data_IF_881434691799
#
_entry.id   IF_881434691799
#
_cell.length_a   1.000
_cell.length_b   1.000
_cell.length_c   1.000
_cell.angle_alpha   90.00
_cell.angle_beta   90.00
_cell.angle_gamma   90.00
#
_symmetry.space_group_name_H-M   'P 1'
#
loop_
_entity.id
_entity.type
_entity.pdbx_description
1 polymer ?
#
# COMPACT_ATOMS: atom_id res chain seq x y z
N UNK A 1 16.31 2.99 6.45
CA UNK A 1 16.14 1.43 6.46
C UNK A 1 15.53 0.78 5.41
N UNK A 2 15.89 -0.35 5.11
CA UNK A 2 15.82 -1.23 4.04
C UNK A 2 14.75 -2.37 4.21
N UNK A 3 14.45 -2.27 5.46
CA UNK A 3 13.69 -3.52 6.16
C UNK A 3 12.40 -3.17 6.74
N UNK A 4 11.76 -3.84 6.76
CA UNK A 4 10.07 -3.56 7.33
C UNK A 4 9.60 -4.88 7.92
N UNK A 5 9.21 -4.44 9.42
CA UNK A 5 8.58 -5.35 10.31
C UNK A 5 9.80 -6.28 11.36
N UNK A 6 9.46 -7.03 12.44
CA UNK A 6 10.16 -7.53 13.61
C UNK A 6 10.17 -9.10 13.03
N UNK A 7 9.03 -10.06 13.04
CA UNK A 7 9.09 -11.17 13.04
C UNK A 7 9.34 -11.71 11.94
N UNK A 8 7.95 -11.33 10.93
CA UNK A 8 7.54 -11.10 9.62
C UNK A 8 8.30 -10.11 8.81
N UNK A 9 9.59 -10.13 8.08
CA UNK A 9 10.91 -9.31 7.95
C UNK A 9 10.74 -9.38 6.24
N UNK A 10 10.40 -7.53 5.41
CA UNK A 10 10.55 -7.33 4.25
C UNK A 10 11.59 -6.90 3.72
N UNK A 11 12.77 -6.99 3.20
CA UNK A 11 13.77 -6.15 3.12
C UNK A 11 13.32 -5.88 1.26
N UNK A 12 13.33 -4.79 1.21
CA UNK A 12 13.43 -4.43 -0.06
C UNK A 12 14.74 -3.84 -0.73
N UNK A 13 15.22 -4.01 -2.32
CA UNK A 13 16.28 -3.96 -2.76
C UNK A 13 16.00 -3.27 -4.35
N UNK A 14 17.09 -3.28 -4.89
CA UNK A 14 17.39 -2.53 -6.58
C UNK A 14 16.77 -1.10 -6.97
N UNK A 15 16.91 -0.66 -7.97
CA UNK A 15 17.09 0.89 -8.23
C UNK A 15 15.80 0.88 -9.58
N UNK A 16 14.90 1.83 -9.67
CA UNK A 16 14.15 1.75 -10.69
C UNK A 16 14.50 1.55 -12.17
N UNK A 17 15.63 2.02 -12.59
CA UNK A 17 16.92 2.41 -13.57
C UNK A 17 17.60 0.74 -13.29
N UNK A 18 17.66 0.35 -12.64
CA UNK A 18 19.01 -0.72 -12.34
C UNK A 18 18.73 -1.86 -12.69
N UNK A 19 19.50 -2.87 -12.74
CA UNK A 19 18.64 -4.35 -13.56
C UNK A 19 17.37 -5.04 -13.34
N UNK A 20 17.41 -5.15 -12.24
CA UNK A 20 16.01 -5.31 -11.68
C UNK A 20 15.81 -4.66 -10.31
N UNK A 21 14.70 -4.89 -9.40
CA UNK A 21 14.33 -4.86 -8.04
C UNK A 21 13.90 -6.04 -7.55
N UNK A 22 13.41 -6.14 -6.31
CA UNK A 22 13.36 -7.21 -5.69
C UNK A 22 12.71 -6.99 -4.09
N UNK A 23 12.26 -8.66 -3.53
CA UNK A 23 12.69 -8.55 -1.98
C UNK A 23 13.00 -10.16 -1.86
N UNK A 24 13.17 -9.63 -0.41
CA UNK A 24 13.53 -10.86 0.85
C UNK A 24 12.20 -10.79 1.94
N UNK A 25 12.09 -11.73 1.71
CA UNK A 25 10.86 -12.15 2.40
C UNK A 25 11.46 -13.15 3.85
N UNK A 26 11.40 -13.12 4.70
CA UNK A 26 12.19 -13.86 5.99
C UNK A 26 11.04 -13.69 7.31
N UNK A 27 11.21 -14.80 7.63
CA UNK A 27 9.95 -15.23 9.02
C UNK A 27 8.79 -15.84 8.76
N UNK A 28 8.30 -15.81 7.80
CA UNK A 28 7.30 -16.53 7.08
C UNK A 28 7.37 -18.29 7.08
N UNK A 29 6.61 -18.97 8.56
CA UNK A 29 6.56 -20.38 8.50
C UNK A 29 6.49 -21.21 7.54
N UNK A 30 6.72 -22.29 7.35
CA UNK A 30 6.99 -23.46 6.22
C UNK A 30 5.44 -23.87 6.42
N UNK A 31 5.21 -24.56 4.77
CA UNK A 31 3.85 -25.14 4.84
C UNK A 31 2.83 -24.06 4.24
N UNK A 32 3.01 -22.93 4.24
CA UNK A 32 2.24 -21.94 3.84
C UNK A 32 1.79 -22.29 2.04
N UNK A 33 0.80 -22.40 1.92
CA UNK A 33 0.62 -22.64 0.42
C UNK A 33 0.94 -21.02 -0.53
N UNK A 34 2.11 -21.39 -1.54
CA UNK A 34 2.24 -20.22 -2.48
C UNK A 34 2.80 -20.23 -3.76
N UNK A 35 2.39 -19.58 -4.56
CA UNK A 35 3.05 -19.74 -5.99
C UNK A 35 3.03 -18.30 -7.01
N UNK A 36 4.40 -18.51 -7.55
CA UNK A 36 4.58 -17.41 -8.26
C UNK A 36 3.30 -16.70 -9.25
N UNK A 37 2.20 -17.45 -9.19
CA UNK A 37 1.10 -16.74 -9.80
C UNK A 37 -0.03 -15.79 -8.95
N UNK A 38 0.22 -16.26 -7.48
CA UNK A 38 -0.55 -15.32 -6.65
C UNK A 38 0.36 -14.54 -6.46
N UNK A 39 1.30 -14.27 -6.29
CA UNK A 39 2.58 -13.23 -6.28
C UNK A 39 1.96 -12.51 -7.79
N UNK A 40 2.48 -12.86 -8.86
CA UNK A 40 2.39 -12.11 -10.26
C UNK A 40 0.44 -11.41 -9.70
N UNK A 41 -0.31 -12.14 -10.02
CA UNK A 41 -1.69 -11.82 -9.51
C UNK A 41 -1.87 -10.30 -8.89
N UNK A 42 -0.75 -9.94 -7.59
CA UNK A 42 -0.99 -8.90 -6.92
C UNK A 42 0.01 -7.79 -7.40
N UNK A 43 1.07 -7.99 -8.28
CA UNK A 43 1.55 -7.32 -9.04
C UNK A 43 0.81 -6.87 -10.17
N UNK A 44 -0.07 -7.65 -10.86
CA UNK A 44 -0.59 -7.09 -12.19
C UNK A 44 -1.97 -5.88 -11.71
N UNK A 45 -2.03 -6.13 -10.12
CA UNK A 45 -3.04 -5.48 -9.81
C UNK A 45 -2.05 -3.76 -9.88
N UNK A 46 -0.91 -3.58 -9.60
CA UNK A 46 -0.22 -2.49 -9.54
C UNK A 46 0.40 -2.37 -10.54
N UNK A 47 1.11 -3.07 -11.68
CA UNK A 47 1.62 -2.14 -12.62
C UNK A 47 1.20 -1.59 -13.36
N UNK A 48 2.56 -0.54 -13.95
CA UNK A 48 1.89 0.66 -14.73
C UNK A 48 1.64 0.18 -16.29
N UNK A 49 1.25 0.87 -16.88
CA UNK A 49 0.22 0.94 -18.14
C UNK A 49 -1.30 -0.03 -18.13
N UNK A 50 -2.13 -0.03 -17.15
CA UNK A 50 -2.77 -0.77 -16.84
C UNK A 50 -4.29 -0.27 -17.67
N UNK A 51 -4.57 1.03 -17.74
CA UNK A 51 -5.50 2.09 -18.32
C UNK A 51 -4.79 3.62 -18.50
N UNK A 52 -5.84 4.50 -19.39
CA UNK A 52 -5.35 5.37 -20.25
C UNK A 52 -5.28 6.79 -19.08
N UNK A 53 -5.95 6.60 -17.54
CA UNK A 53 -5.70 7.47 -16.48
C UNK A 53 -4.33 6.86 -15.74
N UNK A 54 -3.07 6.15 -16.37
CA UNK A 54 -1.99 5.63 -15.59
C UNK A 54 -1.01 5.77 -16.64
N UNK A 55 0.36 5.96 -16.08
CA UNK A 55 1.31 6.38 -16.82
C UNK A 55 1.36 4.97 -18.36
N UNK A 56 2.23 5.87 -19.52
CA UNK A 56 2.41 5.47 -20.82
C UNK A 56 3.45 4.43 -20.83
N UNK A 57 4.21 4.23 -19.49
CA UNK A 57 5.05 2.85 -19.51
C UNK A 57 4.66 1.57 -19.29
N UNK A 58 5.26 1.10 -20.08
CA UNK A 58 4.84 -0.51 -20.13
C UNK A 58 5.80 -1.76 -19.46
N UNK A 59 5.16 -2.01 -18.28
CA UNK A 59 6.30 -2.94 -17.67
C UNK A 59 5.29 -4.58 -17.31
N UNK A 60 5.87 -5.48 -17.54
CA UNK A 60 4.65 -7.05 -17.33
C UNK A 60 4.90 -7.36 -16.08
N UNK A 61 5.87 -6.48 -14.71
CA UNK A 61 6.61 -6.95 -13.97
C UNK A 61 6.56 -7.96 -13.25
N UNK A 62 7.05 -9.21 -14.39
CA UNK A 62 7.18 -10.27 -14.02
C UNK A 62 7.91 -10.91 -13.06
N UNK A 63 7.43 -11.73 -11.92
CA UNK A 63 8.36 -11.91 -11.23
C UNK A 63 8.87 -13.55 -11.33
N UNK A 64 10.26 -13.81 -10.25
CA UNK A 64 10.78 -14.68 -10.47
C UNK A 64 11.20 -15.20 -8.83
N UNK A 65 10.59 -16.23 -8.77
CA UNK A 65 10.45 -16.55 -7.30
C UNK A 65 11.52 -17.35 -7.43
N UNK A 66 12.89 -17.35 -6.46
CA UNK A 66 13.73 -17.78 -6.15
C UNK A 66 14.56 -18.89 -5.40
N UNK A 67 13.68 -18.17 -3.85
CA UNK A 67 13.94 -19.38 -3.00
C UNK A 67 12.95 -19.47 -1.83
N UNK A 68 13.05 -20.47 -1.16
CA UNK A 68 12.17 -20.30 -0.01
C UNK A 68 10.41 -21.19 -0.37
N UNK A 69 10.07 -21.89 -1.23
CA UNK A 69 9.45 -21.73 -2.06
C UNK A 69 9.93 -23.46 -3.05
N UNK A 70 8.85 -24.48 -2.33
CA UNK A 70 8.94 -25.91 -2.89
C UNK A 70 7.68 -26.39 -3.00
N UNK A 71 7.00 -27.31 -4.40
CA UNK A 71 6.47 -27.66 -4.59
C UNK A 71 5.13 -27.00 -4.08
N UNK A 72 4.92 -25.75 -4.20
CA UNK A 72 3.61 -24.74 -4.29
C UNK A 72 3.56 -24.62 -2.26
N UNK A 73 4.18 -24.42 -2.03
CA UNK A 73 4.45 -24.74 -0.13
C UNK A 73 5.54 -23.71 0.29
N UNK A 74 5.54 -22.62 1.15
CA UNK A 74 6.76 -22.12 1.91
C UNK A 74 7.58 -23.14 2.42
N UNK A 75 8.89 -22.75 2.47
CA UNK A 75 10.12 -23.57 3.69
C UNK A 75 10.40 -23.39 5.31
N UNK A 76 10.00 -22.01 5.38
CA UNK A 76 10.69 -21.42 6.31
C UNK A 76 11.96 -21.08 6.28
N UNK A 77 12.28 -20.89 5.16
CA UNK A 77 13.62 -19.93 4.71
C UNK A 77 13.37 -18.73 4.09
N UNK A 78 14.20 -17.96 3.82
CA UNK A 78 14.08 -16.46 3.37
C UNK A 78 13.64 -16.91 2.12
N UNK A 79 12.77 -15.92 1.67
CA UNK A 79 12.33 -16.07 0.14
C UNK A 79 12.75 -14.82 -0.75
N UNK A 80 13.31 -15.14 -1.50
CA UNK A 80 13.39 -14.29 -2.27
C UNK A 80 12.88 -14.15 -3.64
N UNK A 81 12.48 -12.77 -4.17
CA UNK A 81 11.94 -12.63 -5.32
C UNK A 81 12.51 -11.36 -6.23
N UNK A 82 12.48 -11.50 -7.67
CA UNK A 82 12.74 -10.37 -8.10
C UNK A 82 11.86 -10.06 -9.36
N UNK A 83 11.72 -8.93 -9.93
CA UNK A 83 11.15 -8.49 -11.39
C UNK A 83 12.17 -7.60 -11.82
N UNK A 84 12.80 -7.92 -13.24
CA UNK A 84 13.71 -7.58 -14.10
C UNK A 84 13.32 -6.37 -14.57
N UNK A 85 13.54 -5.43 -14.59
CA UNK A 85 13.71 -4.04 -15.22
C UNK A 85 13.40 -4.33 -17.08
N UNK A 86 12.45 -4.24 -17.59
CA UNK A 86 12.71 -4.78 -18.82
C UNK A 86 12.93 -3.26 -19.77
N UNK A 87 11.94 -1.96 -19.52
CA UNK A 87 11.96 -0.38 -20.13
C UNK A 87 12.91 0.47 -19.85
N UNK A 88 13.95 0.15 -18.90
CA UNK A 88 15.01 0.97 -18.70
C UNK A 88 15.89 1.96 -20.10
N UNK A 89 15.01 2.94 -19.85
CA UNK A 89 15.51 4.12 -21.17
C UNK A 89 16.01 5.02 -20.34
N UNK A 90 17.59 4.72 -20.37
CA UNK A 90 18.47 5.75 -19.37
C UNK A 90 19.26 6.52 -20.38
N UNK A 91 18.51 7.00 -21.55
CA UNK A 91 18.85 8.22 -22.52
C UNK A 91 17.84 8.91 -22.27
N UNK A 92 17.06 9.07 -21.60
CA UNK A 92 15.81 9.99 -21.29
C UNK A 92 15.59 10.75 -20.50
N UNK A 93 17.21 10.27 -19.46
CA UNK A 93 17.76 11.03 -18.14
C UNK A 93 18.99 11.67 -18.13
N UNK A 94 19.79 11.81 -19.29
CA UNK A 94 21.22 11.99 -19.33
C UNK A 94 20.93 13.75 -19.14
N UNK A 95 20.04 14.32 -19.36
CA UNK A 95 19.45 15.78 -19.22
C UNK A 95 19.44 16.37 -17.35
N UNK A 96 18.79 15.16 -16.73
CA UNK A 96 18.27 15.36 -15.40
C UNK A 96 19.50 14.92 -14.44
N UNK A 97 20.54 14.27 -15.63
CA UNK A 97 21.75 13.94 -14.13
C UNK A 97 22.31 15.53 -13.52
N UNK A 98 21.85 16.07 -14.21
CA UNK A 98 22.86 17.89 -13.64
C UNK A 98 21.66 18.20 -12.83
N UNK A 99 20.31 18.43 -12.89
CA UNK A 99 19.66 19.23 -12.45
C UNK A 99 18.63 18.15 -11.53
N UNK A 100 18.27 18.90 -10.22
CA UNK A 100 17.58 18.74 -9.33
C UNK A 100 15.87 18.81 -9.94
N UNK A 101 14.93 18.06 -10.23
CA UNK A 101 13.41 17.58 -10.65
C UNK A 101 12.90 18.36 -9.51
N UNK A 102 12.08 20.02 -9.40
CA UNK A 102 11.68 19.88 -8.65
C UNK A 102 10.38 19.88 -8.17
N UNK A 103 10.09 19.57 -6.60
CA UNK A 103 9.11 18.67 -5.70
C UNK A 103 9.70 16.83 -5.60
N UNK A 104 10.40 16.63 -6.15
CA UNK A 104 10.94 15.28 -6.02
C UNK A 104 12.19 15.13 -4.97
N UNK A 105 12.91 13.95 -4.62
CA UNK A 105 13.59 13.95 -3.71
C UNK A 105 15.15 14.28 -4.04
N UNK A 106 15.13 14.28 -5.18
CA UNK A 106 16.60 14.79 -5.93
C UNK A 106 17.93 15.51 -5.04
N UNK A 107 17.64 16.41 -4.67
CA UNK A 107 18.48 17.35 -3.95
C UNK A 107 18.64 16.72 -2.50
N UNK A 108 17.33 15.90 -1.84
CA UNK A 108 17.34 15.57 -0.38
C UNK A 108 18.50 14.33 -0.15
N UNK A 109 18.42 13.23 -1.43
CA UNK A 109 18.92 12.25 -1.43
C UNK A 109 20.69 12.44 -1.75
N UNK A 110 20.61 13.60 -3.04
CA UNK A 110 22.19 14.27 -3.38
C UNK A 110 23.00 14.29 -1.48
N UNK A 111 21.94 15.55 -0.96
CA UNK A 111 22.89 15.95 0.03
C UNK A 111 23.28 15.19 1.17
N UNK A 112 22.23 14.04 1.33
CA UNK A 112 22.11 12.62 2.39
C UNK A 112 23.46 11.65 1.88
N UNK A 113 23.15 11.55 0.68
CA UNK A 113 24.24 10.32 0.53
C UNK A 113 25.30 10.51 -0.76
N UNK A 114 25.64 12.19 -0.97
CA UNK A 114 26.67 12.20 -2.03
C UNK A 114 26.75 11.71 -3.70
N UNK A 115 26.17 10.38 -3.80
CA UNK A 115 26.45 9.46 -4.59
C UNK A 115 24.92 8.84 -4.68
N UNK A 116 24.30 9.04 -6.38
CA UNK A 116 23.31 8.51 -6.09
C UNK A 116 23.33 7.77 -7.77
N UNK A 117 22.60 7.00 -8.20
CA UNK A 117 22.06 6.82 -9.67
C UNK A 117 21.35 7.87 -9.99
N UNK A 118 21.84 8.51 -11.22
CA UNK A 118 21.13 9.63 -11.87
C UNK A 118 19.86 9.64 -12.62
N UNK A 119 19.83 7.88 -13.03
CA UNK A 119 18.65 7.33 -14.08
C UNK A 119 17.24 7.37 -13.08
N UNK A 120 16.74 8.52 -13.08
CA UNK A 120 15.47 8.63 -12.69
C UNK A 120 15.63 8.70 -11.09
N UNK A 121 14.08 7.74 -10.55
CA UNK A 121 13.97 8.13 -8.99
C UNK A 121 14.91 7.28 -7.90
N UNK A 122 15.30 6.47 -8.52
CA UNK A 122 15.94 5.36 -7.90
C UNK A 122 15.22 4.57 -6.85
N UNK A 123 15.60 4.95 -5.75
CA UNK A 123 14.87 4.21 -4.45
C UNK A 123 13.70 5.17 -3.86
N UNK A 124 13.57 6.38 -4.25
CA UNK A 124 12.71 7.40 -3.93
C UNK A 124 11.36 7.12 -5.24
N UNK A 125 11.52 6.27 -6.15
CA UNK A 125 10.25 5.96 -7.59
C UNK A 125 9.77 5.28 -6.84
N UNK A 126 8.09 5.55 -7.13
CA UNK A 126 6.95 4.78 -7.09
C UNK A 126 7.09 3.08 -7.59
N UNK A 127 8.01 2.94 -8.42
CA UNK A 127 8.63 1.74 -8.92
C UNK A 127 9.01 0.78 -7.81
N UNK A 128 9.38 1.25 -6.34
CA UNK A 128 10.19 0.42 -5.22
C UNK A 128 8.82 -0.33 -4.82
N UNK A 129 7.65 0.32 -4.47
CA UNK A 129 5.96 -0.37 -4.17
C UNK A 129 5.86 -1.49 -4.93
N UNK A 130 6.56 -2.01 -5.98
CA UNK A 130 5.97 -3.48 -6.34
C UNK A 130 6.73 -4.59 -5.34
N UNK A 131 7.60 -4.31 -4.78
CA UNK A 131 8.92 -5.28 -3.77
C UNK A 131 7.62 -5.29 -2.43
N UNK A 132 7.06 -3.95 -2.42
CA UNK A 132 6.15 -4.06 -1.05
C UNK A 132 4.87 -4.93 -1.03
N UNK A 133 4.98 -4.80 -2.34
CA UNK A 133 3.28 -5.68 -3.07
C UNK A 133 3.84 -7.62 -2.98
N UNK A 134 4.67 -7.28 -3.37
CA UNK A 134 5.48 -9.03 -3.49
C UNK A 134 5.26 -9.70 -1.82
N UNK A 135 6.35 -8.44 -1.14
CA UNK A 135 5.76 -9.29 0.61
C UNK A 135 4.83 -8.64 0.94
N UNK A 136 3.81 -8.25 0.80
CA UNK A 136 2.20 -8.38 0.71
C UNK A 136 1.78 -9.52 0.09
N UNK A 137 1.83 -9.73 -1.10
CA UNK A 137 0.95 -11.28 -1.36
C UNK A 137 2.01 -12.75 -0.48
N UNK A 138 3.00 -12.59 -0.09
CA UNK A 138 3.57 -13.33 0.85
C UNK A 138 2.59 -13.76 2.18
N UNK A 139 2.30 -12.29 3.05
CA UNK A 139 1.56 -12.08 3.81
C UNK A 139 0.01 -12.14 3.98
N UNK A 140 -0.39 -12.17 2.88
CA UNK A 140 -1.90 -12.46 2.58
C UNK A 140 -2.11 -13.59 2.43
N UNK A 141 -0.72 -14.49 1.73
CA UNK A 141 -0.82 -16.37 2.17
C UNK A 141 -0.88 -17.06 3.34
N UNK A 142 -0.08 -16.00 4.61
CA UNK A 142 -0.03 -16.41 5.68
C UNK A 142 -1.17 -16.11 6.30
N UNK A 143 -2.06 -14.87 5.91
CA UNK A 143 -2.81 -14.72 6.94
C UNK A 143 -4.01 -15.71 6.23
N UNK A 144 -4.18 -15.54 5.06
CA UNK A 144 -5.30 -16.79 4.29
C UNK A 144 -5.35 -18.53 5.27
N UNK A 145 -4.05 -18.82 6.07
CA UNK A 145 -4.28 -20.16 6.97
C UNK A 145 -4.35 -19.74 7.57
N UNK A 146 -3.53 -18.56 8.84
CA UNK A 146 -3.40 -18.48 10.22
C UNK A 146 -4.70 -18.13 10.46
N UNK A 147 -5.69 -16.72 9.56
CA UNK A 147 -6.30 -15.91 10.07
C UNK A 147 -7.53 -16.00 9.24
N UNK A 148 -8.37 -16.79 8.82
CA UNK A 148 -9.17 -17.24 7.47
C UNK A 148 -10.12 -16.42 7.45
N UNK A 149 -10.55 -15.85 8.39
CA UNK A 149 -12.05 -14.64 8.82
C UNK A 149 -11.18 -13.25 8.29
N UNK A 150 -9.79 -12.98 8.53
CA UNK A 150 -9.77 -11.73 8.25
C UNK A 150 -9.96 -11.51 6.58
N UNK A 151 -10.25 -10.37 6.40
CA UNK A 151 -10.39 -9.44 4.60
C UNK A 151 -10.01 -8.00 4.73
N UNK A 152 -9.08 -7.94 3.97
CA UNK A 152 -8.26 -6.59 3.37
C UNK A 152 -9.20 -5.88 2.24
N UNK A 153 -9.86 -4.70 2.80
CA UNK A 153 -10.25 -4.11 1.18
C UNK A 153 -10.36 -2.90 0.91
N UNK A 154 -9.04 -2.25 0.17
CA UNK A 154 -8.52 -0.92 0.11
C UNK A 154 -9.16 -0.07 -1.44
N UNK A 155 -9.84 0.76 -1.85
CA UNK A 155 -10.21 2.07 -2.33
C UNK A 155 -10.22 3.13 -2.54
N UNK A 156 -9.94 3.84 -4.28
CA UNK A 156 -10.06 5.29 -3.86
C UNK A 156 -11.25 5.28 -3.47
N UNK A 157 -10.80 6.53 -2.48
CA UNK A 157 -12.45 7.29 -1.47
C UNK A 157 -12.04 8.50 -2.43
N UNK A 158 -11.23 9.05 -2.54
CA UNK A 158 -11.21 10.69 -3.02
C UNK A 158 -10.57 10.88 -4.25
N UNK A 159 -10.82 11.66 -4.97
CA UNK A 159 -9.61 12.23 -6.30
C UNK A 159 -10.05 13.66 -6.46
N UNK A 160 -9.06 14.32 -6.12
CA UNK A 160 -9.29 15.99 -5.93
C UNK A 160 -10.16 16.55 -5.40
N UNK A 161 -11.30 16.77 -5.64
CA UNK A 161 -12.58 17.86 -4.66
C UNK A 161 -13.03 16.20 -5.05
N UNK A 162 -13.55 15.32 -5.56
CA UNK A 162 -14.67 14.12 -5.71
C UNK A 162 -14.48 13.32 -4.47
N UNK A 163 -15.03 13.41 -3.90
CA UNK A 163 -15.68 12.34 -2.52
C UNK A 163 -16.45 10.64 -3.53
N UNK A 164 -15.91 9.70 -2.90
CA UNK A 164 -16.39 8.35 -3.26
C UNK A 164 -17.25 7.91 -2.36
N UNK A 165 -18.58 7.51 -2.95
CA UNK A 165 -19.65 7.04 -2.15
C UNK A 165 -19.47 5.27 -2.24
N UNK A 166 -18.46 4.86 -1.11
CA UNK A 166 -18.47 2.91 -0.81
C UNK A 166 -19.55 2.61 -0.85
N UNK A 167 -19.84 1.39 -1.00
CA UNK A 167 -20.88 0.23 -0.01
C UNK A 167 -20.69 -0.03 0.82
N UNK A 168 -21.47 -0.14 1.59
CA UNK A 168 -21.05 -0.96 3.16
C UNK A 168 -20.86 -2.27 3.30
N UNK A 169 -20.69 -3.15 2.15
CA UNK A 169 -20.30 -3.99 1.89
C UNK A 169 -19.47 -4.11 0.40
N UNK A 170 -17.90 -4.49 0.60
CA UNK A 170 -17.24 -3.99 -0.54
C UNK A 170 -16.72 -5.52 -0.84
N UNK A 171 -16.16 -5.84 -1.83
CA UNK A 171 -15.23 -6.89 -2.14
C UNK A 171 -13.93 -6.45 -3.22
N UNK A 172 -13.08 -6.90 -3.25
CA UNK A 172 -11.41 -6.43 -4.03
C UNK A 172 -12.20 -6.55 -5.35
N UNK A 173 -12.82 -7.40 -5.81
CA UNK A 173 -13.55 -7.16 -7.24
C UNK A 173 -14.47 -6.53 -7.34
N UNK A 174 -15.12 -5.84 -7.04
CA UNK A 174 -15.74 -5.15 -7.20
C UNK A 174 -14.74 -3.17 -7.36
N UNK A 175 -14.11 -3.18 -6.64
CA UNK A 175 -13.18 -2.22 -6.78
C UNK A 175 -12.55 -2.10 -7.66
N UNK A 176 -11.66 -3.68 -8.48
CA UNK A 176 -10.72 -3.85 -9.50
C UNK A 176 -11.82 -3.58 -10.82
N UNK A 177 -12.88 -3.46 -10.71
CA UNK A 177 -13.73 -3.93 -11.69
C UNK A 177 -13.75 -2.32 -12.40
N UNK A 178 -13.20 -1.13 -11.79
CA UNK A 178 -13.01 0.16 -12.32
C UNK A 178 -11.32 0.32 -12.53
N UNK A 179 -11.05 1.22 -13.96
CA UNK A 179 -9.33 1.34 -13.50
C UNK A 179 -9.43 2.46 -12.76
N UNK A 180 -9.79 3.01 -12.05
CA UNK A 180 -10.00 4.60 -10.91
C UNK A 180 -9.50 3.41 -9.66
N UNK A 181 -10.50 2.30 -9.63
CA UNK A 181 -10.46 1.54 -8.16
C UNK A 181 -11.58 2.66 -7.22
N UNK A 182 -12.20 3.26 -8.09
CA UNK A 182 -13.60 3.32 -7.15
C UNK A 182 -14.51 2.93 -7.41
N UNK A 183 -15.18 2.34 -6.17
CA UNK A 183 -16.60 1.41 -6.07
C UNK A 183 -18.23 2.31 -6.11
N UNK A 184 -17.81 3.51 -6.28
CA UNK A 184 -19.29 4.10 -6.19
C UNK A 184 -19.27 4.79 -7.58
N UNK A 185 -20.60 4.93 -7.61
CA UNK A 185 -21.24 5.75 -8.79
C UNK A 185 -20.16 6.79 -9.51
N UNK A 186 -19.25 7.20 -9.11
CA UNK A 186 -18.61 8.53 -9.31
C UNK A 186 -17.43 7.95 -9.78
N UNK A 187 -17.18 7.18 -10.31
CA UNK A 187 -15.54 6.71 -10.74
C UNK A 187 -15.56 6.84 -12.60
N UNK A 188 -17.02 7.03 -12.77
CA UNK A 188 -16.61 7.48 -14.39
C UNK A 188 -16.50 8.97 -14.43
N UNK A 189 -16.87 9.55 -13.58
CA UNK A 189 -16.15 11.10 -13.32
C UNK A 189 -14.72 11.75 -13.01
N UNK A 190 -14.67 10.34 -12.09
CA UNK A 190 -13.22 10.67 -11.55
C UNK A 190 -12.50 10.16 -12.83
N UNK A 191 -12.62 9.57 -13.72
CA UNK A 191 -11.79 8.69 -14.82
C UNK A 191 -11.88 10.09 -15.45
N UNK A 192 -12.76 11.09 -15.86
CA UNK A 192 -12.57 11.94 -17.08
C UNK A 192 -11.86 13.22 -16.32
N UNK A 193 -11.88 13.42 -14.64
CA UNK A 193 -10.85 14.35 -13.61
C UNK A 193 -9.75 14.09 -14.07
N UNK A 194 -9.14 12.82 -14.24
CA UNK A 194 -7.99 12.18 -14.50
C UNK A 194 -7.25 12.59 -15.67
N UNK A 195 -7.80 12.35 -16.77
CA UNK A 195 -8.02 12.18 -17.87
C UNK A 195 -7.76 13.98 -18.22
N UNK A 196 -8.17 15.04 -17.75
CA UNK A 196 -8.25 16.27 -17.74
C UNK A 196 -7.31 16.78 -17.54
N UNK A 197 -6.98 16.24 -15.98
CA UNK A 197 -5.27 17.03 -15.73
C UNK A 197 -4.59 16.02 -16.20
N UNK A 198 -4.12 15.13 -16.68
CA UNK A 198 -3.08 14.39 -17.83
C UNK A 198 -3.04 15.34 -19.24
N UNK A 199 -4.08 15.78 -19.69
CA UNK A 199 -3.86 16.53 -20.82
C UNK A 199 -3.43 17.95 -20.32
N UNK A 200 -3.74 18.52 -19.56
CA UNK A 200 -3.21 19.83 -18.85
C UNK A 200 -2.38 20.06 -18.30
N UNK A 201 -1.02 18.64 -18.35
CA UNK A 201 -0.03 18.16 -17.95
C UNK A 201 0.52 18.40 -16.45
N UNK A 202 -0.91 18.20 -15.24
CA UNK A 202 -0.86 18.21 -14.23
C UNK A 202 -1.44 17.04 -13.60
N UNK A 203 -1.68 16.91 -12.06
CA UNK A 203 -2.21 15.83 -11.30
C UNK A 203 -2.87 15.92 -10.00
N UNK A 204 -3.21 15.01 -10.23
CA UNK A 204 -4.27 15.02 -8.69
C UNK A 204 -3.87 13.75 -7.53
N UNK A 205 -3.80 14.93 -6.24
CA UNK A 205 -4.12 13.64 -4.78
C UNK A 205 -5.21 13.38 -5.09
N UNK A 206 -5.65 12.98 -3.36
CA UNK A 206 -6.90 12.17 -2.87
C UNK A 206 -6.39 11.30 -1.82
N UNK A 207 -7.12 10.64 -1.44
CA UNK A 207 -7.63 9.62 -0.28
C UNK A 207 -7.75 7.94 -1.16
N UNK A 208 -7.12 7.28 -0.14
CA UNK A 208 -7.57 5.76 -0.70
C UNK A 208 -7.81 5.65 0.84
N UNK A 209 -9.05 4.80 1.08
CA UNK A 209 -9.82 4.37 2.31
C UNK A 209 -9.73 2.39 2.02
N UNK A 210 -9.54 1.84 3.92
CA UNK A 210 -8.97 0.76 4.08
C UNK A 210 -9.93 0.03 4.84
N UNK A 211 -11.21 -0.97 4.73
CA UNK A 211 -11.23 -1.74 5.50
C UNK A 211 -10.85 -2.94 5.61
N UNK A 212 -10.54 -3.57 7.18
CA UNK A 212 -9.88 -5.09 7.28
C UNK A 212 -11.56 -5.50 8.60
N UNK A 213 -11.77 -6.63 8.21
CA UNK A 213 -12.91 -7.11 8.76
C UNK A 213 -12.35 -8.84 9.13
N UNK A 214 -13.04 -9.34 10.27
CA UNK A 214 -12.71 -10.40 11.03
C UNK A 214 -11.19 -10.61 11.64
N UNK A 215 -10.60 -9.26 12.13
CA UNK A 215 -9.77 -9.36 13.06
C UNK A 215 -10.34 -9.83 14.67
N UNK A 216 -8.88 -10.87 14.79
CA UNK A 216 -9.51 -11.60 16.17
C UNK A 216 -9.20 -10.17 17.19
N UNK A 217 -9.30 -10.51 18.60
CA UNK A 217 -9.24 -9.09 19.42
C UNK A 217 -8.01 -9.61 20.20
N UNK A 218 -7.58 -8.89 20.44
CA UNK A 218 -6.25 -8.12 21.20
C UNK A 218 -4.94 -8.55 19.90
N UNK A 219 -5.45 -8.54 18.83
CA UNK A 219 -3.87 -8.22 17.61
C UNK A 219 -3.13 -6.63 18.01
N UNK A 220 -2.06 -6.64 18.22
CA UNK A 220 -1.39 -5.19 18.82
C UNK A 220 -0.56 -5.58 19.84
N UNK A 221 0.52 -4.67 20.00
CA UNK A 221 1.20 -4.97 21.29
C UNK A 221 1.32 -2.84 21.86
N UNK A 222 1.19 -3.30 23.43
CA UNK A 222 1.41 -1.98 24.40
C UNK A 222 3.00 -2.10 24.53
N UNK A 223 3.29 -0.95 25.03
CA UNK A 223 2.68 0.74 24.25
C UNK A 223 2.65 0.81 23.13
N UNK A 224 4.15 0.77 22.43
CA UNK A 224 4.47 1.51 21.89
C UNK A 224 4.23 0.84 20.15
N UNK A 225 3.54 -0.70 20.13
CA UNK A 225 3.49 -1.58 19.44
C UNK A 225 2.08 -1.81 18.89
N UNK A 226 1.02 -0.49 19.28
CA UNK A 226 0.52 -0.50 19.14
C UNK A 226 0.06 -0.49 17.56
N UNK A 227 -1.43 -1.44 17.39
CA UNK A 227 -1.68 -1.97 15.85
C UNK A 227 -1.81 -0.98 15.37
N UNK A 228 -2.67 0.52 15.57
CA UNK A 228 -2.92 1.94 14.76
C UNK A 228 -1.33 2.53 14.65
N UNK A 229 -0.18 2.12 15.35
CA UNK A 229 1.19 2.89 15.32
C UNK A 229 2.26 2.34 14.41
N UNK A 230 1.70 0.81 14.04
CA UNK A 230 2.27 -0.22 13.08
C UNK A 230 2.05 0.18 11.59
N UNK A 231 0.72 0.55 11.94
CA UNK A 231 -0.19 0.16 10.29
C UNK A 231 0.35 1.84 10.31
N UNK A 232 0.01 3.40 10.71
CA UNK A 232 0.63 4.07 10.73
C UNK A 232 2.16 4.44 10.06
N UNK A 233 3.26 4.20 11.00
CA UNK A 233 4.17 3.62 9.77
C UNK A 233 4.48 2.65 8.47
N UNK A 234 3.43 1.73 8.34
CA UNK A 234 3.59 1.07 7.20
C UNK A 234 3.15 1.86 6.28
N UNK A 235 2.01 2.64 5.93
CA UNK A 235 1.69 3.29 5.32
C UNK A 235 2.26 4.80 4.91
N UNK A 236 2.94 5.47 5.87
CA UNK A 236 3.59 6.64 5.72
C UNK A 236 4.35 6.31 5.09
N UNK A 237 4.87 5.42 5.35
CA UNK A 237 6.18 5.21 4.26
C UNK A 237 6.04 4.59 2.74
N UNK A 238 4.87 5.18 2.40
CA UNK A 238 4.71 4.76 1.15
C UNK A 238 5.06 6.12 0.69
N UNK A 239 5.39 6.70 -0.68
CA UNK A 239 5.50 8.01 -1.19
C UNK A 239 4.36 8.33 -1.49
N UNK A 240 4.68 9.72 -1.39
CA UNK A 240 3.45 10.99 -1.46
C UNK A 240 2.23 10.78 -0.47
N UNK A 241 2.35 9.49 0.98
CA UNK A 241 1.59 9.70 1.80
C UNK A 241 1.41 11.11 2.70
N UNK A 242 0.60 11.97 3.02
CA UNK A 242 0.81 12.70 3.69
C UNK A 242 0.18 12.75 5.03
N UNK A 243 -0.60 11.65 5.01
CA UNK A 243 -2.08 12.02 6.47
C UNK A 243 -2.28 10.32 7.01
N UNK A 244 -2.63 10.17 7.98
CA UNK A 244 -3.74 9.21 8.16
C UNK A 244 -4.81 9.35 8.98
N UNK A 245 -5.70 9.00 8.84
CA UNK A 245 -6.96 8.91 10.02
C UNK A 245 -7.93 7.59 10.31
N UNK A 246 -7.97 7.64 11.34
CA UNK A 246 -8.86 6.51 11.61
C UNK A 246 -10.42 6.16 12.04
N UNK A 247 -11.12 5.12 11.42
CA UNK A 247 -12.54 5.45 11.75
C UNK A 247 -13.52 6.30 10.76
N UNK A 248 -12.74 6.45 9.65
CA UNK A 248 -13.40 7.30 8.42
C UNK A 248 -13.82 8.57 9.08
N UNK A 249 -14.50 9.51 7.99
CA UNK A 249 -15.60 10.59 8.05
C UNK A 249 -16.02 10.51 9.32
N UNK A 250 -17.14 9.50 9.48
CA UNK A 250 -17.95 9.97 10.32
C UNK A 250 -17.19 9.97 11.76
N UNK A 251 -16.03 8.96 12.09
CA UNK A 251 -15.42 9.65 13.31
C UNK A 251 -15.38 10.71 13.36
N UNK A 252 -14.46 11.18 12.94
CA UNK A 252 -14.18 12.54 12.36
C UNK A 252 -14.82 13.73 12.85
N UNK A 253 -16.02 13.67 12.59
CA UNK A 253 -16.99 14.45 12.56
C UNK A 253 -17.55 14.17 13.48
N UNK A 254 -17.71 13.33 14.70
CA UNK A 254 -17.73 12.93 16.13
C UNK A 254 -17.29 13.77 17.09
N UNK A 255 -15.67 13.63 16.74
CA UNK A 255 -14.73 14.36 17.34
C UNK A 255 -15.03 15.52 18.17
N UNK A 256 -16.21 16.23 17.57
CA UNK A 256 -16.56 17.48 18.33
C UNK A 256 -18.00 17.33 19.41
N UNK A 257 -18.24 15.97 19.78
CA UNK A 257 -19.41 15.64 20.51
C UNK A 257 -18.83 15.43 21.82
N UNK A 258 -19.46 15.65 22.93
CA UNK A 258 -19.23 15.24 24.32
C UNK A 258 -18.91 13.77 24.65
N UNK A 259 -17.50 13.28 25.16
CA UNK A 259 -17.31 12.22 25.98
C UNK A 259 -18.08 11.21 26.32
N UNK A 260 -19.19 11.84 27.10
CA UNK A 260 -20.51 10.72 27.36
C UNK A 260 -21.14 10.71 25.98
N UNK A 261 -21.33 10.90 24.49
CA UNK A 261 -22.12 10.69 23.74
C UNK A 261 -21.40 9.65 22.16
N UNK A 262 -19.52 10.79 22.38
CA UNK A 262 -18.97 9.82 21.51
C UNK A 262 -18.42 8.54 22.10
N UNK A 263 -18.52 7.94 23.34
CA UNK A 263 -18.43 6.64 24.27
C UNK A 263 -19.56 6.13 23.91
N UNK A 264 -21.10 6.34 23.68
CA UNK A 264 -22.25 5.69 24.24
C UNK A 264 -21.86 4.27 24.16
N UNK A 265 -22.52 3.28 24.74
CA UNK A 265 -22.29 1.89 24.44
C UNK A 265 -23.38 1.29 22.87
N UNK A 266 -22.97 0.62 22.06
CA UNK A 266 -24.32 0.31 21.11
C UNK A 266 -25.56 -0.62 22.43
N UNK A 267 -26.23 -0.79 22.12
CA UNK A 267 -27.38 -1.27 22.26
C UNK A 267 -27.65 -2.67 22.17
N UNK A 268 -26.91 -3.42 21.00
CA UNK A 268 -26.28 -4.33 20.34
C UNK A 268 -24.92 -5.12 21.18
N UNK A 269 -24.49 -4.49 22.08
CA UNK A 269 -22.96 -4.97 22.54
C UNK A 269 -22.05 -4.86 21.61
N UNK A 270 -22.10 -4.59 20.14
CA UNK A 270 -21.11 -4.78 19.49
C UNK A 270 -20.12 -3.60 19.44
N UNK A 271 -18.94 -3.66 19.75
CA UNK A 271 -17.95 -2.44 20.03
C UNK A 271 -18.00 -1.39 18.87
N UNK A 272 -18.00 -0.34 19.32
CA UNK A 272 -18.46 0.92 18.50
C UNK A 272 -17.36 1.29 17.74
N UNK A 273 -17.85 1.34 16.38
CA UNK A 273 -17.11 1.79 15.45
C UNK A 273 -16.17 3.21 15.60
N UNK A 274 -17.02 3.81 16.40
CA UNK A 274 -16.43 5.05 16.76
C UNK A 274 -15.00 5.18 17.11
N UNK A 275 -14.29 3.77 17.20
CA UNK A 275 -12.71 3.37 17.78
C UNK A 275 -11.51 2.91 16.65
N UNK A 276 -12.41 2.70 15.50
CA UNK A 276 -12.21 2.26 14.46
C UNK A 276 -11.46 1.07 14.26
N UNK A 277 -12.09 -0.22 14.99
CA UNK A 277 -11.85 -0.97 15.05
C UNK A 277 -10.61 -1.08 16.04
N UNK A 278 -10.34 -0.57 16.63
CA UNK A 278 -8.95 -0.22 17.63
C UNK A 278 -9.04 0.75 19.17
N UNK A 279 -8.84 -0.53 20.34
CA UNK A 279 -9.35 0.31 21.35
C UNK A 279 -7.92 -0.28 22.28
N UNK A 280 -7.53 0.84 23.09
CA UNK A 280 -6.32 0.16 23.83
C UNK A 280 -4.77 0.26 23.07
N UNK A 281 -4.76 0.52 22.31
CA UNK A 281 -3.61 -0.31 20.87
C UNK A 281 -4.41 -1.35 20.73
N UNK A 282 -4.99 -2.15 20.65
CA UNK A 282 -5.32 -3.41 20.07
C UNK A 282 -6.43 -3.35 19.85
N UNK A 283 -6.92 -4.56 18.58
CA UNK A 283 -7.65 -4.76 17.89
C UNK A 283 -9.23 -5.31 19.04
N UNK A 284 -10.40 -4.44 18.85
CA UNK A 284 -11.51 -4.56 19.66
C UNK A 284 -12.21 -5.91 18.78
N UNK A 285 -12.16 -6.71 17.64
CA UNK A 285 -13.01 -7.48 17.06
C UNK A 285 -14.36 -6.72 16.07
N UNK A 286 -14.32 -5.35 16.07
CA UNK A 286 -15.19 -4.30 15.25
C UNK A 286 -13.80 -4.53 14.31
N UNK A 287 -14.96 -4.25 12.68
CA UNK A 287 -14.44 -3.66 11.69
C UNK A 287 -12.92 -2.17 11.55
N UNK A 288 -11.67 -2.66 11.18
CA UNK A 288 -10.73 -1.88 11.64
C UNK A 288 -10.96 -0.95 10.00
N UNK A 289 -11.34 0.17 10.16
CA UNK A 289 -10.89 1.70 9.33
C UNK A 289 -10.08 2.35 9.20
N UNK A 290 -9.10 2.66 8.12
CA UNK A 290 -8.51 4.13 7.95
C UNK A 290 -8.68 4.57 6.45
N UNK A 291 -8.44 5.90 6.88
CA UNK A 291 -8.01 6.63 5.13
C UNK A 291 -6.41 7.13 5.26
N UNK A 292 -5.46 7.15 4.01
CA UNK A 292 -4.32 6.87 3.75
C UNK A 292 -4.68 8.35 2.58
N UNK A 293 -3.95 9.29 3.23
CA UNK A 293 -4.22 10.97 2.01
C UNK A 293 -2.68 10.96 0.96
N UNK A 294 -2.86 11.16 0.25
CA UNK A 294 -2.04 11.22 -0.91
C UNK A 294 -1.65 12.37 -1.35
N UNK A 295 -0.56 13.18 -1.38
CA UNK A 295 -0.44 14.60 -2.55
C UNK A 295 -0.22 13.92 -3.42
N UNK A 296 -1.09 15.36 -4.24
CA UNK A 296 -0.58 15.04 -6.43
C UNK A 296 0.63 14.56 -6.32
N UNK A 297 1.00 13.97 -7.51
CA UNK A 297 2.10 13.81 -8.18
C UNK A 297 3.14 14.79 -8.41
N UNK A 298 4.82 15.34 -8.47
CA UNK A 298 5.01 16.06 -8.27
C UNK A 298 5.80 16.74 -9.76
N UNK A 299 5.52 15.32 -10.74
CA UNK A 299 5.75 16.01 -11.83
C UNK A 299 4.59 16.79 -12.98
N UNK A 300 4.96 17.80 -12.92
CA UNK A 300 4.17 18.98 -14.03
C UNK A 300 4.29 19.17 -15.24
N UNK A 301 3.93 19.93 -15.83
CA UNK A 301 4.00 21.00 -17.00
C UNK A 301 4.99 20.71 -17.92
N UNK A 302 5.97 21.07 -18.44
CA UNK A 302 6.96 20.60 -19.51
C UNK A 302 7.50 19.15 -19.30
N UNK A 303 7.63 18.91 -17.40
CA UNK A 303 8.31 17.71 -17.35
C UNK A 303 7.07 16.40 -17.14
N UNK A 304 5.72 17.15 -17.44
CA UNK A 304 4.66 15.78 -17.26
C UNK A 304 4.47 15.94 -18.58
N UNK A 305 4.72 16.37 -19.75
CA UNK A 305 4.78 16.06 -21.24
C UNK A 305 5.61 15.38 -21.73
N UNK A 306 6.84 15.44 -21.01
CA UNK A 306 8.21 14.17 -21.47
C UNK A 306 8.84 13.37 -21.08
N UNK A 307 7.54 13.06 -19.63
CA UNK A 307 7.94 11.91 -19.16
C UNK A 307 6.94 10.82 -18.97
N UNK A 308 7.36 9.82 -18.03
CA UNK A 308 6.37 8.66 -18.21
C UNK A 308 5.61 8.57 -16.76
N UNK A 309 4.65 9.34 -16.36
CA UNK A 309 4.59 9.42 -14.88
C UNK A 309 2.34 9.23 -14.78
N UNK A 310 2.26 8.76 -13.62
CA UNK A 310 0.66 9.00 -13.51
C UNK A 310 0.38 10.37 -13.08
N UNK A 311 -1.13 10.91 -13.85
CA UNK A 311 -1.11 11.99 -13.53
C UNK A 311 -2.01 11.70 -11.87
N UNK A 312 -2.59 10.55 -11.68
CA UNK A 312 -2.95 10.01 -10.32
C UNK A 312 -2.43 9.05 -9.42
N UNK A 313 -1.61 8.85 -9.11
CA UNK A 313 -1.10 7.53 -8.63
C UNK A 313 -2.19 6.12 -7.54
N UNK A 314 -3.20 7.41 -7.08
CA UNK A 314 -3.97 6.59 -6.14
C UNK A 314 -4.33 5.30 -6.75
N UNK A 315 -4.93 5.14 -8.25
CA UNK A 315 -5.61 4.03 -8.54
C UNK A 315 -4.38 2.75 -8.46
N UNK A 316 -3.45 2.88 -8.62
CA UNK A 316 -1.92 1.58 -7.92
C UNK A 316 -1.46 1.85 -6.84
N UNK A 317 -1.83 2.93 -5.70
CA UNK A 317 -1.45 2.92 -4.81
C UNK A 317 -2.44 2.11 -3.84
N UNK A 318 -3.53 1.50 -4.35
CA UNK A 318 -4.80 0.79 -3.81
C UNK A 318 -3.98 -0.65 -3.20
N UNK A 319 -3.45 -1.57 -4.14
CA UNK A 319 -2.92 -2.88 -3.54
C UNK A 319 -1.39 -2.58 -3.22
N UNK A 320 -1.11 -1.66 -3.06
CA UNK A 320 0.36 -1.16 -2.29
C UNK A 320 -0.11 -1.01 -1.05
N UNK A 321 -1.13 -0.16 -0.38
CA UNK A 321 -1.55 0.13 0.87
C UNK A 321 -2.07 -1.66 1.58
N UNK A 322 -2.97 -2.41 0.50
CA UNK A 322 -3.11 -3.24 0.85
C UNK A 322 -1.92 -4.26 1.60
N UNK A 323 -1.04 -3.93 0.32
CA UNK A 323 0.02 -4.96 1.38
C UNK A 323 0.68 -4.61 2.44
N UNK A 324 0.90 -3.43 2.42
CA UNK A 324 1.72 -3.17 3.84
C UNK A 324 0.54 -3.51 5.31
N UNK A 325 -0.69 -3.06 5.03
CA UNK A 325 -1.40 -3.74 5.87
C UNK A 325 -1.09 -5.32 6.09
N UNK A 326 -1.05 -5.97 5.17
CA UNK A 326 -1.03 -7.27 5.19
C UNK A 326 0.06 -7.67 5.83
N UNK A 327 1.55 -6.60 5.49
CA UNK A 327 2.73 -7.58 6.29
C UNK A 327 2.36 -6.88 7.72
N UNK A 328 1.78 -5.98 7.90
CA UNK A 328 1.75 -5.51 9.33
C UNK A 328 0.98 -6.47 10.11
N UNK A 329 -0.59 -7.14 9.94
CA UNK A 329 -1.02 -7.76 10.22
C UNK A 329 -0.47 -9.41 10.42
N UNK A 330 0.11 -10.02 9.35
CA UNK A 330 1.25 -10.98 9.54
C UNK A 330 2.02 -10.94 10.85
N UNK A 331 3.08 -9.69 10.96
CA UNK A 331 4.32 -9.95 11.80
C UNK A 331 3.23 -9.31 12.90
N UNK A 332 2.42 -8.68 13.32
CA UNK A 332 1.77 -9.04 14.56
C UNK A 332 1.32 -10.23 15.17
N UNK A 333 0.91 -11.00 13.92
CA UNK A 333 0.31 -12.33 14.17
C UNK A 333 1.54 -13.04 14.68
N UNK A 334 2.64 -13.25 13.99
CA UNK A 334 4.05 -14.17 14.31
C UNK A 334 4.12 -13.32 15.92
N UNK A 335 4.26 -12.47 16.21
CA UNK A 335 4.51 -11.76 17.90
C UNK A 335 3.61 -12.38 18.72
N UNK A 336 2.12 -12.09 18.48
CA UNK A 336 1.58 -12.65 19.08
C UNK A 336 1.39 -14.13 19.04
N UNK A 337 1.85 -14.95 17.93
CA UNK A 337 2.11 -16.42 18.85
C UNK A 337 3.14 -16.91 19.63
N UNK A 338 4.26 -15.46 19.69
CA UNK A 338 5.21 -15.96 19.94
C UNK A 338 5.13 -15.80 21.45
N UNK A 339 4.73 -14.84 22.04
CA UNK A 339 3.72 -14.45 23.20
C UNK A 339 2.49 -14.84 24.06
N UNK A 340 2.45 -16.33 23.76
CA UNK A 340 1.25 -16.55 24.12
C UNK A 340 0.48 -16.51 25.41
N UNK A 341 -0.51 -16.00 25.59
CA UNK A 341 -1.34 -15.67 26.66
C UNK A 341 -1.37 -17.10 27.52
N UNK A 342 -0.78 -17.44 28.43
CA UNK A 342 -1.65 -18.49 29.19
C UNK A 342 -3.25 -18.40 29.45
N UNK A 343 -4.45 -19.14 29.29
CA UNK A 343 -5.29 -18.70 29.76
C UNK A 343 -5.72 -18.55 31.48
#
# INVERSE_FOLDING_TARGET
>A
MNTFGELFRLTTFGESHGPAMGALIDGCPAGVALSAAQVQTALDRRRPGQSAITTARAEADQVELLSGVYEGKTLGTPIAAVVRNQDARSQDYSALAREDRPGHADAVWRARFQHRDPRGGGRTSGRETLSRVIGGAVAEALLARELPAVRTVAWVAQVGPLAVTAPAQLTRAQVDAHPTRCPGPEATEIERLILAAKEQGDSLGGAIAVRIEGLPVGLGEPVFGKLKARLADAVAGIGAVTGVTWGGDEVLARLREPGSRFHAPRADGVPSEVYGGIQGGLSNGAPLSLRVYFKPPATLAAHATRGRHDPCILPRAVPVVEAMVSLVLADLHLLWLARPHRP
#
